data_IF_385033724473
#
_entry.id   IF_385033724473
#
_cell.length_a   1.000
_cell.length_b   1.000
_cell.length_c   1.000
_cell.angle_alpha   90.00
_cell.angle_beta   90.00
_cell.angle_gamma   90.00
#
_symmetry.space_group_name_H-M   'P 1'
#
loop_
_entity.id
_entity.type
_entity.pdbx_description
1 polymer ?
#
# COMPACT_ATOMS: atom_id res chain seq x y z
N UNK A 1 -4.19 9.36 -7.36
CA UNK A 1 -4.38 10.35 -8.63
C UNK A 1 -5.11 11.68 -8.14
N UNK A 2 -6.44 11.39 -8.24
CA UNK A 2 -7.26 12.68 -8.19
C UNK A 2 -6.74 13.35 -6.34
N UNK A 3 -6.50 13.10 -5.99
CA UNK A 3 -6.12 13.36 -4.04
C UNK A 3 -4.71 13.39 -4.08
N UNK A 4 -4.16 12.62 -4.46
CA UNK A 4 -2.67 12.95 -3.75
C UNK A 4 -2.00 13.99 -4.42
N UNK A 5 -1.89 13.93 -6.19
CA UNK A 5 -1.30 15.19 -6.80
C UNK A 5 -1.37 16.43 -6.26
N UNK A 6 -2.91 17.51 -5.91
CA UNK A 6 -3.02 18.30 -5.75
C UNK A 6 -2.86 19.09 -4.56
N UNK A 7 -2.68 17.54 -3.51
CA UNK A 7 -2.03 18.06 -2.38
C UNK A 7 -0.60 17.99 -1.95
N UNK A 8 0.16 17.37 -3.11
CA UNK A 8 1.99 17.60 -3.55
C UNK A 8 2.49 18.80 -4.27
N UNK A 9 2.11 19.30 -5.06
CA UNK A 9 1.76 20.59 -5.51
C UNK A 9 2.23 21.64 -4.59
N UNK A 10 1.42 21.70 -3.87
CA UNK A 10 1.23 23.32 -3.08
C UNK A 10 2.61 22.73 -2.30
N UNK A 11 3.07 21.78 -1.85
CA UNK A 11 4.33 21.32 -0.99
C UNK A 11 5.60 21.72 -1.71
N UNK A 12 5.74 21.00 -2.90
CA UNK A 12 6.71 21.35 -3.80
C UNK A 12 6.82 23.20 -4.18
N UNK A 13 5.78 23.50 -4.65
CA UNK A 13 5.99 25.00 -4.88
C UNK A 13 6.29 25.56 -3.79
N UNK A 14 5.91 25.66 -2.54
CA UNK A 14 6.43 26.36 -1.09
C UNK A 14 7.62 26.01 -0.71
N UNK A 15 7.57 24.54 -0.84
CA UNK A 15 8.72 23.92 0.01
C UNK A 15 8.09 23.93 1.53
N UNK A 16 7.30 24.18 1.65
CA UNK A 16 6.71 23.83 3.26
C UNK A 16 5.53 23.15 3.19
N UNK A 17 4.98 22.14 4.43
CA UNK A 17 3.43 22.34 4.01
C UNK A 17 2.66 22.60 5.42
N UNK A 18 1.47 23.55 4.86
CA UNK A 18 0.88 24.79 5.02
C UNK A 18 -0.63 23.73 5.69
N UNK A 19 -0.85 22.82 5.36
CA UNK A 19 -2.47 22.12 5.10
C UNK A 19 -1.98 21.80 6.48
N UNK A 20 -1.49 22.00 7.78
CA UNK A 20 -1.57 21.19 9.40
C UNK A 20 -0.75 19.42 9.31
N UNK A 21 -0.94 19.09 10.23
CA UNK A 21 -0.73 17.97 10.61
C UNK A 21 -1.53 16.80 10.43
N UNK A 22 -2.68 17.01 10.65
CA UNK A 22 -3.72 15.98 10.61
C UNK A 22 -4.07 15.69 9.01
N UNK A 23 -3.76 16.32 7.93
CA UNK A 23 -3.58 16.19 6.91
C UNK A 23 -2.68 15.91 6.10
N UNK A 24 -1.21 16.39 6.70
CA UNK A 24 -0.34 15.56 5.97
C UNK A 24 -0.21 14.08 6.23
N UNK A 25 -0.71 13.53 7.80
CA UNK A 25 -0.83 12.16 7.78
C UNK A 25 -1.64 11.47 6.76
N UNK A 26 -2.85 11.94 7.11
CA UNK A 26 -4.02 11.26 5.79
C UNK A 26 -3.72 11.54 4.62
N UNK A 27 -2.69 12.12 4.22
CA UNK A 27 -2.39 12.42 2.56
C UNK A 27 -1.71 11.10 2.70
N UNK A 28 -0.63 10.90 3.83
CA UNK A 28 0.81 9.73 3.69
C UNK A 28 0.23 8.65 3.38
N UNK A 29 -0.79 8.17 4.83
CA UNK A 29 -1.36 6.96 4.79
C UNK A 29 -2.33 6.57 3.29
N UNK A 30 -2.79 7.58 2.76
CA UNK A 30 -3.94 7.49 1.49
C UNK A 30 -2.29 7.35 0.19
N UNK A 31 -2.21 7.90 0.10
CA UNK A 31 -1.09 7.81 -0.72
C UNK A 31 -0.16 6.29 -0.78
N UNK A 32 0.61 6.21 0.23
CA UNK A 32 1.11 4.92 0.36
C UNK A 32 0.16 3.51 0.55
N UNK A 33 -0.83 4.14 0.79
CA UNK A 33 -2.00 2.78 0.80
C UNK A 33 -2.62 2.24 -0.81
N UNK A 34 -2.40 3.81 -1.45
CA UNK A 34 -3.15 3.73 -3.03
C UNK A 34 -1.53 3.17 -3.90
N UNK A 35 -0.56 3.39 -3.41
CA UNK A 35 0.56 3.17 -4.43
C UNK A 35 0.79 1.52 -4.33
N UNK A 36 0.54 1.19 -2.64
CA UNK A 36 0.81 -0.35 -3.05
C UNK A 36 -0.62 -1.01 -2.97
N UNK A 37 -1.75 -0.99 -3.25
CA UNK A 37 -3.09 -1.26 -3.82
C UNK A 37 -2.42 -1.38 -4.88
N UNK A 38 -2.04 -0.09 -5.95
CA UNK A 38 -1.85 -0.72 -7.59
C UNK A 38 -0.35 -1.34 -7.33
N UNK A 39 0.30 -1.61 -6.69
CA UNK A 39 1.93 -2.55 -7.25
C UNK A 39 1.18 -4.22 -7.12
N UNK A 40 -0.01 -4.75 -5.83
CA UNK A 40 -0.88 -5.52 -5.56
C UNK A 40 -1.41 -5.99 -6.82
N UNK A 41 -2.27 -4.91 -6.99
CA UNK A 41 -3.37 -5.09 -8.18
C UNK A 41 -2.32 -5.70 -9.82
N UNK A 42 -1.44 -4.69 -9.76
CA UNK A 42 -0.61 -4.76 -11.32
C UNK A 42 -0.21 -6.93 -10.73
N UNK A 43 0.46 -7.20 -9.92
CA UNK A 43 0.57 -8.74 -9.25
C UNK A 43 -0.39 -9.40 -9.54
N UNK A 44 -1.44 -9.13 -9.11
CA UNK A 44 -3.19 -10.19 -9.06
C UNK A 44 -2.83 -10.02 -10.89
N UNK A 45 -3.41 -9.37 -11.41
CA UNK A 45 -3.36 -9.23 -13.30
C UNK A 45 -2.03 -10.25 -13.28
N UNK A 46 -1.57 -9.67 -13.25
CA UNK A 46 -0.12 -10.72 -14.21
C UNK A 46 -0.30 -11.92 -13.82
N UNK A 47 -0.38 -12.29 -12.16
CA UNK A 47 -0.51 -13.87 -11.60
C UNK A 47 -1.79 -14.37 -12.55
N UNK A 48 -2.94 -14.03 -12.55
CA UNK A 48 -4.06 -14.23 -13.52
C UNK A 48 -3.83 -14.41 -14.66
N UNK A 49 -3.26 -13.64 -15.86
CA UNK A 49 -2.62 -13.96 -16.91
C UNK A 49 -1.42 -15.48 -16.36
N UNK A 50 -0.77 -15.18 -15.77
CA UNK A 50 0.11 -16.53 -15.56
C UNK A 50 -0.44 -17.76 -15.29
N UNK A 51 -1.46 -17.81 -14.94
CA UNK A 51 -2.31 -19.26 -14.59
C UNK A 51 -3.39 -19.34 -15.67
N UNK A 52 -3.81 -18.73 -16.50
CA UNK A 52 -4.65 -18.61 -17.55
C UNK A 52 -4.03 -19.64 -18.68
N UNK A 53 -2.31 -19.13 -19.01
CA UNK A 53 -1.46 -19.70 -19.77
C UNK A 53 -0.95 -21.04 -19.11
N UNK A 54 -0.54 -21.21 -17.69
CA UNK A 54 0.07 -22.45 -17.09
C UNK A 54 -0.96 -23.50 -17.28
N UNK A 55 -3.09 -23.30 -16.69
CA UNK A 55 -3.58 -23.87 -16.16
C UNK A 55 -4.67 -23.64 -17.02
N UNK A 56 -5.19 -23.90 -18.28
CA UNK A 56 -5.88 -23.55 -19.05
C UNK A 56 -7.42 -24.18 -18.60
N UNK A 57 -6.96 -25.62 -18.43
CA UNK A 57 -7.80 -26.51 -18.22
C UNK A 57 -8.53 -26.53 -16.93
N UNK A 58 -8.29 -25.74 -15.65
CA UNK A 58 -8.95 -25.81 -14.57
C UNK A 58 -9.76 -24.47 -14.47
N UNK A 59 -8.83 -23.64 -15.25
CA UNK A 59 -9.80 -22.10 -14.90
C UNK A 59 -10.63 -21.75 -15.99
N UNK A 60 -11.10 -22.74 -16.84
CA UNK A 60 -12.27 -23.08 -17.30
C UNK A 60 -13.55 -23.62 -16.60
N UNK A 61 -13.19 -24.57 -15.57
CA UNK A 61 -13.88 -25.22 -14.56
C UNK A 61 -14.95 -24.29 -13.31
N UNK A 62 -13.83 -23.00 -13.68
CA UNK A 62 -14.60 -22.08 -11.41
C UNK A 62 -15.66 -21.19 -12.26
N UNK A 63 -16.58 -21.96 -12.58
CA UNK A 63 -18.01 -21.11 -12.68
C UNK A 63 -18.41 -20.21 -11.38
N UNK A 64 -17.66 -19.33 -10.66
CA UNK A 64 -17.92 -18.56 -9.74
C UNK A 64 -16.74 -16.98 -9.55
N UNK A 65 -15.91 -16.66 -11.40
CA UNK A 65 -15.27 -15.91 -11.20
C UNK A 65 -15.18 -14.49 -10.51
N UNK A 66 -16.43 -14.35 -10.44
CA UNK A 66 -16.68 -12.55 -9.94
C UNK A 66 -16.60 -12.29 -8.39
N UNK A 67 -17.25 -13.59 -7.86
CA UNK A 67 -17.10 -13.57 -6.33
C UNK A 67 -15.76 -13.51 -5.65
N UNK A 68 -15.03 -14.44 -6.41
CA UNK A 68 -13.71 -14.53 -6.17
C UNK A 68 -12.71 -13.37 -6.31
N UNK A 69 -12.88 -12.83 -7.22
CA UNK A 69 -12.08 -11.94 -8.29
C UNK A 69 -12.57 -10.60 -6.87
N UNK A 70 -13.64 -10.43 -6.57
CA UNK A 70 -14.04 -8.80 -5.64
C UNK A 70 -13.39 -9.65 -4.53
N UNK A 71 -13.82 -10.53 -3.60
CA UNK A 71 -12.74 -11.24 -2.24
C UNK A 71 -11.01 -10.91 -2.53
N UNK A 72 -10.66 -11.66 -3.46
CA UNK A 72 -9.27 -11.00 -4.09
C UNK A 72 -8.06 -9.40 -4.08
N UNK A 73 -9.38 -8.53 -4.49
CA UNK A 73 -9.21 -7.26 -4.96
C UNK A 73 -9.52 -6.95 -3.41
N UNK A 74 -10.52 -6.90 -2.55
CA UNK A 74 -10.81 -6.84 -1.24
C UNK A 74 -9.91 -7.25 -0.53
N UNK A 75 -9.16 -8.68 -0.55
CA UNK A 75 -8.10 -8.86 0.40
C UNK A 75 -6.74 -8.34 -0.10
N UNK A 76 -6.44 -7.64 -1.06
CA UNK A 76 -5.37 -7.16 -1.81
C UNK A 76 -5.40 -5.41 -0.89
N UNK A 77 -6.77 -4.66 -1.35
CA UNK A 77 -6.67 -3.05 -0.51
C UNK A 77 -6.47 -3.51 1.01
N UNK A 78 -7.32 -4.92 1.77
CA UNK A 78 -7.02 -4.53 2.92
C UNK A 78 -5.39 -5.16 3.37
N UNK A 79 -4.99 -5.64 2.66
CA UNK A 79 -3.46 -6.09 3.51
C UNK A 79 -1.87 -4.53 2.42
N UNK A 80 -2.67 -4.17 1.54
CA UNK A 80 -1.83 -2.55 1.52
C UNK A 80 -2.19 -1.71 2.80
N UNK A 81 -3.60 -2.12 2.79
CA UNK A 81 -3.70 -0.63 4.63
C UNK A 81 -3.31 -1.39 5.73
N UNK A 82 -2.92 -2.64 5.80
CA UNK A 82 -2.54 -3.44 7.39
C UNK A 82 -1.18 -3.55 7.14
N UNK A 83 -0.46 -3.09 5.77
CA UNK A 83 0.88 -2.91 6.15
C UNK A 83 1.38 -1.80 6.14
N UNK A 84 0.78 -0.44 5.86
CA UNK A 84 0.72 1.14 5.55
C UNK A 84 0.39 1.61 7.03
N UNK A 85 -0.91 1.43 7.25
CA UNK A 85 -2.06 1.95 7.88
C UNK A 85 -1.73 2.11 9.74
N UNK A 86 -1.59 0.57 10.14
CA UNK A 86 -1.13 0.27 11.21
C UNK A 86 0.72 1.11 11.39
N UNK A 87 1.62 1.19 10.34
CA UNK A 87 2.83 1.79 10.65
C UNK A 87 2.37 3.26 10.73
N UNK A 88 1.56 3.86 10.20
CA UNK A 88 1.22 5.21 10.36
C UNK A 88 1.32 5.53 11.54
N UNK A 89 -0.35 5.16 11.91
CA UNK A 89 -1.07 5.04 12.84
C UNK A 89 -0.51 4.80 14.45
N UNK A 90 0.29 3.57 14.29
CA UNK A 90 0.84 3.30 15.51
C UNK A 90 2.28 3.95 16.23
N UNK A 91 2.41 4.42 14.93
CA UNK A 91 4.02 5.28 15.65
C UNK A 91 3.74 6.27 16.55
N UNK A 92 2.89 7.09 16.54
CA UNK A 92 3.06 7.99 17.17
C UNK A 92 2.22 7.73 18.62
N UNK A 93 1.48 6.56 18.73
CA UNK A 93 1.75 5.92 19.94
C UNK A 93 2.35 5.56 20.69
N UNK A 94 3.75 5.16 19.91
CA UNK A 94 4.51 4.30 20.48
C UNK A 94 5.74 5.50 20.32
N UNK A 95 5.94 6.51 19.70
CA UNK A 95 6.54 7.11 20.18
C UNK A 95 6.37 8.63 21.19
N UNK A 96 4.98 8.77 21.69
CA UNK A 96 4.39 9.65 22.58
C UNK A 96 4.57 10.96 22.41
N UNK A 97 5.01 11.58 21.31
CA UNK A 97 5.33 12.53 20.64
C UNK A 97 5.90 12.68 19.16
N UNK A 98 5.65 13.73 18.41
CA UNK A 98 5.89 14.36 17.44
C UNK A 98 7.20 14.15 16.78
N UNK A 99 7.64 13.00 16.41
CA UNK A 99 8.94 13.42 15.66
C UNK A 99 9.59 14.30 14.44
N UNK A 100 8.48 14.37 14.02
CA UNK A 100 7.92 16.09 12.99
C UNK A 100 7.97 17.25 13.52
N UNK A 101 8.43 18.18 14.11
CA UNK A 101 8.43 19.41 14.66
C UNK A 101 7.56 20.32 13.69
N UNK A 102 6.65 21.03 14.17
CA UNK A 102 5.52 21.13 13.44
C UNK A 102 6.03 22.80 12.53
N UNK A 103 7.42 23.24 13.27
CA UNK A 103 8.57 24.10 12.83
C UNK A 103 8.97 23.81 11.77
N UNK A 104 9.32 22.27 10.97
CA UNK A 104 10.00 22.12 10.25
C UNK A 104 9.71 22.49 8.74
N UNK A 105 8.00 22.47 8.54
CA UNK A 105 6.91 22.76 7.46
C UNK A 105 7.08 21.53 7.14
N UNK A 106 7.83 20.34 7.09
CA UNK A 106 8.04 19.39 6.41
C UNK A 106 7.13 17.95 6.57
N UNK A 107 6.61 17.85 5.36
CA UNK A 107 5.63 16.29 5.54
C UNK A 107 6.26 15.17 4.58
N UNK A 108 6.50 14.25 5.64
CA UNK A 108 7.67 13.00 5.58
C UNK A 108 7.11 11.84 6.50
N UNK A 109 6.77 10.91 5.76
CA UNK A 109 6.42 9.53 7.34
C UNK A 109 7.61 9.24 7.72
N UNK A 110 6.84 8.89 9.15
CA UNK A 110 7.91 9.05 10.66
C UNK A 110 8.44 7.88 10.46
N UNK A 111 8.70 6.70 9.56
CA UNK A 111 9.15 5.43 9.27
C UNK A 111 10.14 5.68 8.66
N UNK A 112 10.46 7.00 7.37
CA UNK A 112 11.39 7.20 6.33
C UNK A 112 12.35 6.87 6.82
N UNK A 113 13.36 7.36 7.86
CA UNK A 113 14.32 7.15 8.27
C UNK A 113 14.52 5.54 8.75
N UNK A 114 13.46 4.89 9.11
CA UNK A 114 13.68 3.30 9.54
C UNK A 114 13.70 2.38 8.17
N UNK A 115 15.13 2.03 8.09
CA UNK A 115 15.32 1.42 7.00
C UNK A 115 14.89 -0.34 7.65
N UNK A 116 15.31 -1.14 8.66
CA UNK A 116 14.55 -2.13 8.82
C UNK A 116 12.94 -1.98 8.74
N UNK A 117 12.01 -1.03 8.67
CA UNK A 117 10.45 -1.14 8.00
C UNK A 117 10.46 -1.16 7.08
N UNK A 118 11.28 -0.28 5.94
CA UNK A 118 11.40 -0.29 4.18
C UNK A 118 11.55 -1.57 4.07
N UNK A 119 13.01 -1.86 4.48
CA UNK A 119 13.40 -3.82 4.16
C UNK A 119 12.49 -4.90 4.31
N UNK A 120 11.86 -4.53 5.55
CA UNK A 120 10.68 -5.54 5.98
C UNK A 120 9.60 -5.54 4.77
N UNK A 121 8.79 -4.32 4.85
CA UNK A 121 7.69 -3.84 3.43
C UNK A 121 8.17 -4.39 2.46
N UNK A 122 9.15 -4.16 1.57
CA UNK A 122 9.70 -4.45 0.47
C UNK A 122 9.52 -6.35 0.48
N UNK A 123 10.25 -6.58 1.41
CA UNK A 123 10.05 -7.94 1.67
C UNK A 123 8.71 -8.83 1.14
N UNK A 124 7.78 -8.11 2.23
CA UNK A 124 6.42 -8.72 2.12
C UNK A 124 5.98 -8.52 0.55
N UNK A 125 6.09 -7.00 0.02
CA UNK A 125 5.77 -6.90 -1.20
C UNK A 125 6.33 -8.13 -1.86
N UNK A 126 8.00 -8.14 -2.17
CA UNK A 126 8.43 -9.40 -2.88
C UNK A 126 7.60 -11.00 -2.30
N UNK A 127 7.32 -11.29 -1.49
CA UNK A 127 6.88 -12.69 -0.74
C UNK A 127 4.98 -12.80 -1.13
N UNK A 128 4.89 -11.45 -1.42
CA UNK A 128 3.60 -11.77 -1.46
C UNK A 128 2.86 -12.86 -2.73
N UNK A 129 3.08 -12.25 -4.14
CA UNK A 129 3.23 -13.15 -5.22
C UNK A 129 3.25 -14.77 -4.75
N UNK A 130 4.36 -15.02 -4.33
CA UNK A 130 4.72 -16.16 -3.94
C UNK A 130 3.96 -17.27 -3.26
N UNK A 131 3.56 -16.75 -2.17
CA UNK A 131 2.25 -17.12 -0.81
C UNK A 131 1.41 -17.40 -2.03
N UNK A 132 0.84 -16.73 -2.93
CA UNK A 132 -0.11 -16.91 -3.52
C UNK A 132 -0.27 -17.79 -4.40
N UNK A 133 0.94 -18.15 -5.21
CA UNK A 133 0.85 -19.41 -5.94
C UNK A 133 0.73 -20.46 -5.03
N UNK A 134 1.60 -20.25 -3.94
CA UNK A 134 1.89 -21.96 -3.14
C UNK A 134 0.07 -22.17 -3.07
N UNK A 135 -0.52 -21.21 -2.07
CA UNK A 135 -1.67 -20.95 -1.23
C UNK A 135 -2.71 -21.81 -2.54
N UNK A 136 -2.63 -20.90 -3.99
CA UNK A 136 -3.78 -22.13 -4.98
C UNK A 136 -3.16 -23.22 -5.81
N UNK A 137 -1.98 -23.60 -5.40
CA UNK A 137 -1.64 -24.74 -5.84
C UNK A 137 -1.60 -25.85 -4.91
N UNK A 138 -2.20 -25.59 -3.80
CA UNK A 138 -2.01 -26.78 -2.86
C UNK A 138 -4.04 -27.10 -3.05
#
# INVERSE_FOLDING_TARGET
>A
GGFCIPAYIPYVITGEWRLGRGLCKIWLVVDYTLCTASVFNIALISFDRFISVTRAVSYRCQKGVTREAVLKMLSVWLAAFLLYGPAIIIWEYIAGSSVVPERAKQCHAEFYFNWYFLMTASTVEFFTPFVTVMYFNI
#
